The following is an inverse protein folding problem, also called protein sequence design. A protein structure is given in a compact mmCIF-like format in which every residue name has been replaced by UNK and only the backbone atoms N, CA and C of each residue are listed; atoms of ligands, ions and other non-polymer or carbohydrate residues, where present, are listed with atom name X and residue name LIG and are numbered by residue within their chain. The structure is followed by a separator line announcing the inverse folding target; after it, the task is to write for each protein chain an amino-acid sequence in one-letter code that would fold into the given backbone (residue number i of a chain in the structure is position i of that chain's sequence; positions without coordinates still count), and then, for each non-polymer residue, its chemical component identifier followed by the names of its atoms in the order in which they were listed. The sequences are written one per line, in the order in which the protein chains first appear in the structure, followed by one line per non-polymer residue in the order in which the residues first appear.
data_IF_791215221692
#
_entry.id   IF_791215221692
#
_cell.length_a   1.000
_cell.length_b   1.000
_cell.length_c   1.000
_cell.angle_alpha   90.00
_cell.angle_beta   90.00
_cell.angle_gamma   90.00
#
_symmetry.space_group_name_H-M   'P 1'
#
loop_
_entity.id
_entity.type
_entity.pdbx_description
1 polymer ?
#
# COMPACT_ATOMS: atom_id res chain seq x y z
N UNK A 1 15.44 -20.31 6.46
CA UNK A 1 15.83 -19.02 6.40
C UNK A 1 15.29 -17.94 7.41
N UNK A 2 15.84 -17.00 7.56
CA UNK A 2 15.10 -15.58 8.61
C UNK A 2 14.65 -14.57 7.43
N UNK A 3 13.38 -14.33 7.24
CA UNK A 3 13.07 -13.41 6.83
C UNK A 3 11.54 -13.75 5.43
N UNK A 4 10.95 -13.30 4.86
CA UNK A 4 9.69 -13.19 4.43
C UNK A 4 10.04 -13.27 3.23
N UNK A 5 9.08 -13.88 2.77
CA UNK A 5 9.25 -14.53 0.53
C UNK A 5 8.69 -13.75 0.09
N UNK A 6 7.58 -13.11 1.17
CA UNK A 6 7.11 -12.12 0.22
C UNK A 6 6.83 -11.26 0.82
N UNK A 7 6.73 -9.58 0.58
CA UNK A 7 6.22 -8.59 1.37
C UNK A 7 5.59 -7.69 0.57
N UNK A 8 4.80 -7.20 1.04
CA UNK A 8 3.76 -6.01 0.18
C UNK A 8 4.33 -4.59 0.65
N UNK A 9 4.45 -3.85 0.38
CA UNK A 9 5.10 -2.12 0.79
C UNK A 9 3.67 -1.22 0.08
N UNK A 10 3.00 -0.39 1.05
CA UNK A 10 1.82 0.03 0.30
C UNK A 10 1.92 1.65 0.99
N UNK A 11 2.71 1.21 2.05
CA UNK A 11 2.82 2.70 2.62
C UNK A 11 2.95 4.31 2.40
N UNK A 12 4.08 4.15 1.27
CA UNK A 12 4.51 5.13 0.45
C UNK A 12 6.05 5.62 1.42
N UNK A 13 6.53 5.32 2.70
CA UNK A 13 6.64 5.60 3.67
C UNK A 13 8.23 4.86 2.66
N UNK A 14 9.67 5.91 2.51
CA UNK A 14 10.88 5.57 2.13
C UNK A 14 11.84 4.53 3.18
N UNK A 15 11.83 4.96 4.64
CA UNK A 15 12.66 4.08 5.40
C UNK A 15 11.71 2.68 5.42
N UNK A 16 10.17 2.69 5.49
CA UNK A 16 9.57 1.13 5.64
C UNK A 16 9.57 0.43 4.42
N UNK A 17 10.19 1.36 3.14
CA UNK A 17 10.25 0.15 2.22
C UNK A 17 11.97 -0.17 2.07
N UNK A 18 12.84 0.34 2.48
CA UNK A 18 14.34 0.27 2.96
C UNK A 18 14.23 -0.72 3.92
N UNK A 19 13.41 -0.31 4.75
CA UNK A 19 13.24 -2.01 5.88
C UNK A 19 12.71 -3.39 5.09
N UNK A 20 12.24 -2.92 4.28
CA UNK A 20 11.44 -4.29 3.41
C UNK A 20 12.60 -5.14 2.86
N UNK A 21 13.31 -4.45 2.26
CA UNK A 21 14.55 -4.97 1.36
C UNK A 21 15.42 -5.82 2.14
N UNK A 22 15.78 -5.50 3.77
CA UNK A 22 16.57 -5.90 4.44
C UNK A 22 15.82 -7.71 5.25
N UNK A 23 14.50 -7.45 5.18
CA UNK A 23 13.60 -8.41 5.59
C UNK A 23 12.98 -9.26 4.87
N UNK A 24 13.73 -9.44 3.42
CA UNK A 24 13.53 -10.12 2.44
C UNK A 24 14.16 -11.78 2.88
N UNK A 25 13.87 -12.98 2.71
CA UNK A 25 14.70 -14.23 2.74
C UNK A 25 15.07 -14.21 1.69
N UNK A 26 16.15 -15.15 1.56
CA UNK A 26 16.66 -15.46 -0.14
C UNK A 26 15.43 -15.76 -0.55
N UNK A 27 16.09 -15.51 -2.02
CA UNK A 27 14.68 -15.63 -3.38
C UNK A 27 13.43 -14.71 -3.00
N UNK A 28 13.37 -14.15 -1.92
CA UNK A 28 12.11 -13.50 -1.53
C UNK A 28 11.62 -12.25 -2.28
N UNK A 29 11.01 -12.17 -2.46
CA UNK A 29 10.49 -10.78 -3.45
C UNK A 29 9.49 -9.43 -2.65
N UNK A 30 9.83 -8.12 -3.05
CA UNK A 30 9.16 -7.07 -2.57
C UNK A 30 8.26 -6.57 -3.93
N UNK A 31 7.07 -6.48 -3.28
CA UNK A 31 6.06 -6.00 -4.06
C UNK A 31 6.30 -4.28 -3.38
N UNK A 32 6.20 -3.31 -4.22
CA UNK A 32 5.67 -2.06 -3.55
C UNK A 32 4.99 -0.90 -4.29
N UNK A 33 4.03 -0.49 -4.15
CA UNK A 33 2.73 0.30 -5.22
C UNK A 33 2.32 1.53 -4.38
N UNK A 34 3.13 2.28 -3.61
CA UNK A 34 2.88 3.59 -3.67
C UNK A 34 3.75 4.83 -3.89
N UNK A 35 2.86 5.93 -3.72
CA UNK A 35 3.70 7.08 -4.76
C UNK A 35 4.48 7.75 -3.44
N UNK A 36 5.40 7.04 -3.97
CA UNK A 36 6.90 7.97 -2.79
C UNK A 36 7.30 9.62 -3.77
N UNK A 37 7.63 10.47 -3.17
CA UNK A 37 7.64 11.67 -3.34
C UNK A 37 8.80 11.82 -4.72
N UNK A 38 8.82 13.00 -5.69
CA UNK A 38 9.54 12.85 -6.75
C UNK A 38 10.37 13.15 -6.04
N UNK A 39 11.76 12.10 -7.03
CA UNK A 39 13.03 12.52 -6.67
C UNK A 39 13.48 11.69 -6.15
N UNK A 40 12.64 10.84 -4.95
CA UNK A 40 13.06 10.12 -3.70
C UNK A 40 14.16 8.92 -4.45
N UNK A 41 15.17 8.77 -3.87
CA UNK A 41 16.01 7.94 -3.83
C UNK A 41 15.85 6.96 -3.19
N UNK A 42 15.94 5.31 -2.86
CA UNK A 42 16.05 4.42 -1.99
C UNK A 42 17.49 3.77 -2.39
N UNK A 43 18.05 3.97 -0.99
CA UNK A 43 19.44 3.85 -0.74
C UNK A 43 19.29 1.87 -0.32
N UNK A 44 20.08 1.45 -0.97
CA UNK A 44 19.52 -0.27 -0.68
C UNK A 44 21.28 -0.84 -0.66
N UNK A 45 21.35 -1.71 -0.15
CA UNK A 45 22.79 -2.61 -0.57
C UNK A 45 22.18 -3.34 -1.82
N UNK A 46 23.23 -2.84 -2.82
CA UNK A 46 23.37 -4.27 -3.92
C UNK A 46 23.84 -5.35 -3.49
N UNK A 47 25.12 -5.78 -2.69
CA UNK A 47 25.66 -6.68 -2.69
C UNK A 47 24.70 -7.44 -1.39
N UNK A 48 23.52 -7.00 -0.68
CA UNK A 48 22.54 -7.83 -0.10
C UNK A 48 21.73 -8.24 -0.62
N UNK A 49 20.92 -8.16 -1.82
CA UNK A 49 20.14 -8.02 -2.47
C UNK A 49 20.56 -9.08 -3.80
N UNK A 50 21.28 -8.95 -4.23
CA UNK A 50 22.16 -10.20 -4.80
C UNK A 50 22.75 -11.34 -4.33
N UNK A 51 23.05 -11.44 -2.70
CA UNK A 51 23.06 -12.52 -1.73
C UNK A 51 21.85 -13.07 -1.62
N UNK A 52 21.01 -12.56 -1.97
CA UNK A 52 19.84 -13.23 -1.37
C UNK A 52 18.99 -13.35 -2.44
N UNK A 53 19.36 -12.82 -3.69
CA UNK A 53 18.46 -13.07 -5.09
C UNK A 53 17.37 -13.02 -4.91
N UNK A 54 17.15 -11.63 -4.40
CA UNK A 54 15.92 -11.06 -3.96
C UNK A 54 15.13 -9.96 -5.66
N UNK A 55 14.05 -10.35 -5.42
CA UNK A 55 13.31 -9.27 -6.70
C UNK A 55 12.80 -7.87 -5.97
N UNK A 56 13.17 -6.82 -6.46
CA UNK A 56 11.73 -5.86 -6.41
C UNK A 56 11.09 -5.44 -7.56
N UNK A 57 9.78 -5.95 -7.12
CA UNK A 57 9.04 -5.61 -7.85
C UNK A 57 8.17 -4.00 -7.85
N UNK A 58 8.22 -2.86 -8.75
CA UNK A 58 7.40 -1.73 -8.56
C UNK A 58 6.48 -2.45 -9.60
N UNK A 59 5.16 -1.79 -8.73
CA UNK A 59 3.37 -1.59 -9.23
C UNK A 59 2.80 -0.50 -9.35
N UNK A 60 2.33 -0.35 -10.68
CA UNK A 60 1.67 1.20 -10.54
C UNK A 60 0.61 0.69 -11.56
N UNK A 61 -0.83 0.98 -11.13
CA UNK A 61 -2.35 1.16 -11.11
C UNK A 61 -2.44 0.02 -12.36
N UNK A 62 -2.49 -1.79 -12.24
CA UNK A 62 -3.04 -2.82 -12.30
C UNK A 62 -4.00 -2.82 -13.22
N UNK A 63 -3.39 -2.23 -14.43
CA UNK A 63 -4.25 -1.96 -16.09
C UNK A 63 -5.27 -3.63 -16.52
N UNK A 64 -6.19 -3.08 -16.31
CA UNK A 64 -7.11 -4.55 -16.75
C UNK A 64 -7.55 -5.49 -15.26
N UNK A 65 -7.24 -4.73 -14.35
CA UNK A 65 -7.76 -5.69 -13.24
C UNK A 65 -9.13 -5.69 -12.26
N UNK A 66 -9.73 -3.93 -12.81
CA UNK A 66 -11.25 -4.23 -12.32
C UNK A 66 -12.83 -5.21 -12.29
N UNK A 67 -12.19 -6.10 -13.75
CA UNK A 67 -13.51 -7.00 -13.40
C UNK A 67 -12.61 -8.48 -12.28
N UNK A 68 -12.00 -8.30 -12.52
CA UNK A 68 -11.21 -9.17 -11.39
C UNK A 68 -11.15 -8.80 -10.17
N UNK A 69 -11.13 -7.61 -9.48
CA UNK A 69 -11.25 -7.00 -8.20
C UNK A 69 -13.08 -7.39 -7.99
N UNK A 70 -13.95 -6.89 -8.92
CA UNK A 70 -15.15 -7.15 -8.79
C UNK A 70 -15.85 -8.93 -8.06
N UNK A 71 -15.04 -9.45 -8.54
CA UNK A 71 -15.37 -10.84 -8.58
C UNK A 71 -14.50 -11.33 -7.21
N UNK A 72 -13.79 -10.72 -6.56
CA UNK A 72 -13.03 -10.79 -5.11
C UNK A 72 -14.13 -10.01 -3.95
N UNK A 73 -14.37 -9.31 -4.51
CA UNK A 73 -14.79 -8.05 -3.52
C UNK A 73 -16.22 -8.55 -3.04
N UNK A 74 -16.91 -9.49 -3.50
CA UNK A 74 -18.02 -9.95 -3.02
C UNK A 74 -17.85 -10.79 -2.09
N UNK A 75 -16.00 -11.56 -2.38
CA UNK A 75 -15.77 -12.35 -0.93
C UNK A 75 -14.84 -11.83 0.38
N UNK A 76 -15.10 -10.18 0.34
CA UNK A 76 -14.30 -9.96 1.25
C UNK A 76 -15.30 -8.87 2.33
N UNK A 77 -14.72 -9.03 3.39
CA UNK A 77 -15.69 -8.21 4.45
C UNK A 77 -14.51 -6.74 4.72
N UNK A 78 -15.54 -5.68 3.71
CA UNK A 78 -14.87 -4.39 3.30
C UNK A 78 -15.54 -3.49 4.38
N UNK A 79 -16.77 -3.97 4.90
CA UNK A 79 -17.49 -3.08 5.96
C UNK A 79 -16.48 -2.33 7.29
N UNK A 80 -15.59 -3.20 8.29
CA UNK A 80 -15.13 -2.95 8.79
C UNK A 80 -14.05 -1.73 8.44
N UNK A 81 -13.54 -1.55 7.54
CA UNK A 81 -12.60 -0.53 6.76
C UNK A 81 -12.99 0.74 6.62
N UNK A 82 -14.99 0.53 6.30
CA UNK A 82 -15.72 2.18 6.34
C UNK A 82 -15.46 2.68 7.87
N UNK A 83 -14.47 3.21 8.68
CA UNK A 83 -14.56 3.91 9.86
C UNK A 83 -15.34 4.94 10.18
N UNK A 84 -15.79 6.04 8.90
CA UNK A 84 -16.37 7.25 9.29
C UNK A 84 -17.09 7.54 8.02
N UNK A 85 -18.43 8.06 8.09
CA UNK A 85 -19.24 8.33 7.20
C UNK A 85 -19.90 9.97 7.56
N UNK A 86 -19.44 10.61 6.70
CA UNK A 86 -19.89 11.95 6.28
C UNK A 86 -20.69 12.30 5.58
N UNK A 87 -22.14 13.30 5.65
CA UNK A 87 -22.72 14.05 4.36
C UNK A 87 -21.76 14.65 3.91
N UNK A 88 -22.34 15.12 2.64
CA UNK A 88 -22.04 16.15 1.66
C UNK A 88 -21.18 17.43 1.98
N UNK A 89 -22.31 17.98 2.80
CA UNK A 89 -21.95 19.34 3.58
C UNK A 89 -20.89 19.43 4.42
N UNK A 90 -20.54 18.47 5.20
CA UNK A 90 -19.29 18.43 5.77
C UNK A 90 -18.23 17.68 5.15
N UNK A 91 -18.26 17.85 3.76
CA UNK A 91 -17.12 17.25 3.43
C UNK A 91 -15.34 17.57 3.34
N UNK A 92 -15.27 19.32 3.58
CA UNK A 92 -14.37 19.92 4.31
C UNK A 92 -13.64 18.95 5.25
N UNK A 93 -14.36 18.96 5.98
CA UNK A 93 -14.19 18.23 7.92
C UNK A 93 -13.75 16.39 7.13
N UNK A 94 -14.58 16.10 6.68
CA UNK A 94 -13.91 14.28 6.04
C UNK A 94 -12.43 14.55 5.16
N UNK A 95 -12.02 15.57 4.55
CA UNK A 95 -11.23 15.45 4.28
C UNK A 95 -9.80 16.00 5.26
N UNK A 96 -9.85 16.80 6.06
CA UNK A 96 -9.50 16.87 7.54
C UNK A 96 -8.91 15.61 8.14
N UNK A 97 -10.22 14.70 8.37
CA UNK A 97 -9.55 13.72 8.92
C UNK A 97 -9.01 12.90 8.78
N UNK A 98 -9.06 12.48 7.03
CA UNK A 98 -8.01 11.54 6.18
C UNK A 98 -6.45 11.70 6.11
N UNK A 99 -6.41 13.40 6.52
CA UNK A 99 -5.21 13.81 6.40
C UNK A 99 -4.10 13.47 8.43
N UNK A 100 -5.30 13.10 8.95
CA UNK A 100 -4.86 12.60 10.39
C UNK A 100 -4.17 11.26 10.43
N UNK A 101 -4.55 10.46 9.63
CA UNK A 101 -4.46 9.11 9.62
C UNK A 101 -4.75 7.95 10.66
N UNK A 102 -6.07 8.61 11.53
CA UNK A 102 -6.48 7.91 12.34
C UNK A 102 -7.62 7.14 11.99
N UNK A 103 -8.02 7.15 10.75
CA UNK A 103 -9.48 6.27 10.01
C UNK A 103 -8.88 5.86 8.55
N UNK A 104 -8.94 5.10 8.40
CA UNK A 104 -8.46 3.90 7.49
C UNK A 104 -9.05 4.06 5.99
N UNK A 105 -10.38 4.42 5.81
CA UNK A 105 -11.37 4.70 5.23
C UNK A 105 -12.62 6.08 5.95
N UNK A 106 -12.56 6.89 5.11
CA UNK A 106 -13.63 8.51 5.15
C UNK A 106 -14.45 7.92 4.18
N UNK A 107 -15.56 8.33 3.96
CA UNK A 107 -16.41 8.63 2.76
C UNK A 107 -17.25 9.54 3.39
N UNK A 108 -17.83 10.36 1.92
CA UNK A 108 -19.00 11.24 2.19
C UNK A 108 -20.06 10.92 1.11
N UNK A 109 -21.52 10.55 1.84
CA UNK A 109 -22.25 10.62 1.14
C UNK A 109 -22.76 11.61 0.53
N UNK A 110 -23.01 11.29 -0.72
CA UNK A 110 -23.21 12.19 -2.31
C UNK A 110 -25.07 12.51 -2.31
N UNK A 111 -25.62 11.40 -1.90
CA UNK A 111 -27.00 11.53 -2.44
C UNK A 111 -27.96 10.21 -0.86
N UNK A 112 -28.98 11.00 -0.59
CA UNK A 112 -29.64 9.31 -0.42
C UNK A 112 -29.97 8.14 -0.72
#
# INVERSE_FOLDING_TARGET
GLGYDVIFETSGNIAMLSLATRLLARHGSLLFSSIYGINTNLPISISELYLKEASLIPYYMAPYILPRIKSIMSKLELKPLITKVYDFKDAIMAYKDTETGLYPHVLVKVSD
#
